data_IF_834620818063
#
_entry.id   IF_834620818063
#
_cell.length_a   1.000
_cell.length_b   1.000
_cell.length_c   1.000
_cell.angle_alpha   90.00
_cell.angle_beta   90.00
_cell.angle_gamma   90.00
#
_symmetry.space_group_name_H-M   'P 1'
#
loop_
_entity.id
_entity.type
_entity.pdbx_description
1 polymer ?
#
# COMPACT_ATOMS: atom_id res chain seq x y z
N UNK A 1 8.76 11.09 -19.04
CA UNK A 1 9.90 10.29 -18.07
C UNK A 1 9.12 8.43 -17.46
N UNK A 2 9.93 7.56 -17.56
CA UNK A 2 9.50 6.46 -16.97
C UNK A 2 10.47 6.51 -15.86
N UNK A 3 10.06 6.89 -14.58
CA UNK A 3 10.93 6.18 -13.46
C UNK A 3 11.49 5.21 -13.65
N UNK A 4 12.32 5.18 -12.68
CA UNK A 4 12.99 3.98 -12.48
C UNK A 4 12.48 2.94 -11.07
N UNK A 5 11.53 1.83 -11.50
CA UNK A 5 10.45 1.35 -10.51
C UNK A 5 11.84 -0.15 -9.64
N UNK A 6 12.84 0.43 -8.72
CA UNK A 6 13.42 0.14 -8.57
C UNK A 6 13.02 -1.29 -6.73
N UNK A 7 13.62 -1.47 -5.93
CA UNK A 7 13.32 -1.62 -4.57
C UNK A 7 12.37 -3.04 -3.99
N UNK A 8 12.23 -3.79 -5.27
CA UNK A 8 11.82 -4.98 -4.89
C UNK A 8 12.96 -6.25 -4.22
N UNK A 9 12.19 -6.76 -3.10
CA UNK A 9 12.61 -7.71 -2.06
C UNK A 9 13.56 -7.04 -1.38
N UNK A 10 13.18 -5.73 -1.18
CA UNK A 10 13.11 -5.34 0.57
C UNK A 10 13.55 -5.75 1.83
N UNK A 11 11.94 -6.09 1.94
CA UNK A 11 11.47 -6.99 2.69
C UNK A 11 12.11 -8.26 3.25
N UNK A 12 12.95 -8.51 2.22
CA UNK A 12 13.84 -10.32 2.27
C UNK A 12 14.95 -9.87 2.85
N UNK A 13 15.48 -8.35 3.02
CA UNK A 13 16.69 -7.72 3.97
C UNK A 13 16.61 -7.86 5.22
N UNK A 14 15.38 -6.93 5.74
CA UNK A 14 14.81 -7.11 6.82
C UNK A 14 14.39 -8.33 7.82
N UNK A 15 13.95 -8.69 7.01
CA UNK A 15 13.76 -10.69 7.62
C UNK A 15 14.93 -11.32 8.27
N UNK A 16 16.03 -11.43 7.02
CA UNK A 16 17.20 -11.74 7.04
C UNK A 16 17.73 -11.12 8.71
N UNK A 17 18.35 -9.64 8.42
CA UNK A 17 18.40 -8.69 9.55
C UNK A 17 17.89 -8.67 10.93
N UNK A 18 16.57 -9.32 10.71
CA UNK A 18 15.44 -9.62 12.35
C UNK A 18 16.25 -11.30 12.49
N UNK A 19 16.61 -12.16 11.52
CA UNK A 19 16.68 -13.51 11.92
C UNK A 19 17.95 -13.71 12.06
N UNK A 20 19.07 -12.95 11.93
CA UNK A 20 20.47 -13.51 12.17
C UNK A 20 21.01 -12.04 12.64
N UNK A 21 21.44 -11.77 14.13
CA UNK A 21 22.33 -11.36 14.82
C UNK A 21 23.62 -10.81 14.36
N UNK A 22 24.38 -11.47 13.49
CA UNK A 22 25.47 -10.99 12.88
C UNK A 22 24.88 -9.60 11.89
N UNK A 23 23.99 -9.73 11.37
CA UNK A 23 23.55 -8.85 9.82
C UNK A 23 22.70 -8.09 10.78
N UNK A 24 23.76 -6.87 11.40
CA UNK A 24 23.22 -5.70 11.59
C UNK A 24 22.62 -4.52 11.06
N UNK A 25 22.19 -5.11 9.61
CA UNK A 25 21.24 -3.74 9.16
C UNK A 25 22.26 -3.39 7.95
N UNK A 26 22.37 -2.29 7.10
CA UNK A 26 22.83 -1.58 6.10
C UNK A 26 22.55 -0.67 5.25
N UNK A 27 22.79 0.10 4.37
CA UNK A 27 22.52 1.51 3.66
C UNK A 27 22.71 1.24 2.50
N UNK A 28 20.74 1.93 2.29
CA UNK A 28 20.31 2.27 1.18
C UNK A 28 21.13 2.86 0.11
N UNK A 29 21.22 2.51 -1.45
CA UNK A 29 21.49 3.13 -2.01
C UNK A 29 20.51 3.97 -3.02
N UNK A 30 20.31 4.90 -2.66
CA UNK A 30 20.58 6.28 -1.90
C UNK A 30 19.28 6.92 -1.42
N UNK A 31 19.59 8.42 -1.00
CA UNK A 31 18.60 9.25 -0.60
C UNK A 31 18.05 10.21 -1.71
N UNK A 32 18.86 10.75 -2.41
CA UNK A 32 17.78 11.63 -3.19
C UNK A 32 18.73 11.72 -4.64
N UNK A 33 17.39 11.58 -5.44
CA UNK A 33 17.85 11.88 -6.90
C UNK A 33 19.16 13.33 -7.28
N UNK A 34 20.02 12.54 -7.72
CA UNK A 34 20.68 14.36 -7.91
C UNK A 34 20.62 14.46 -9.57
N UNK A 35 18.94 15.35 -9.92
CA UNK A 35 18.44 15.57 -10.93
C UNK A 35 18.75 17.46 -10.74
N UNK A 36 19.20 17.88 -11.77
CA UNK A 36 19.26 19.75 -11.80
C UNK A 36 17.91 19.98 -12.22
N UNK A 37 17.54 21.30 -11.94
CA UNK A 37 16.30 22.39 -12.80
C UNK A 37 17.24 22.46 -13.81
N UNK A 38 16.65 22.42 -15.05
CA UNK A 38 16.34 22.97 -16.08
C UNK A 38 15.01 23.39 -17.01
N UNK A 39 15.33 24.71 -17.64
CA UNK A 39 13.97 24.93 -18.27
C UNK A 39 13.81 24.22 -19.75
N UNK A 40 13.25 23.94 -19.96
CA UNK A 40 12.17 23.49 -21.45
C UNK A 40 12.32 24.91 -22.24
N UNK A 41 12.06 24.92 -23.68
CA UNK A 41 12.00 25.84 -24.82
C UNK A 41 10.56 26.29 -24.82
N UNK A 42 9.86 25.85 -23.57
CA UNK A 42 8.85 26.43 -23.79
C UNK A 42 8.79 27.28 -22.15
N UNK A 43 10.04 27.31 -21.53
CA UNK A 43 9.84 27.56 -20.19
C UNK A 43 9.48 26.75 -19.11
N UNK A 44 9.15 25.43 -19.59
CA UNK A 44 8.90 24.31 -18.19
C UNK A 44 9.82 24.03 -17.46
N UNK A 45 10.11 24.07 -16.07
CA UNK A 45 11.12 23.39 -15.10
C UNK A 45 10.98 21.67 -15.45
N UNK A 46 12.16 20.82 -15.37
CA UNK A 46 12.24 19.67 -15.46
C UNK A 46 13.43 19.33 -14.70
N UNK A 47 13.49 18.14 -14.42
CA UNK A 47 15.08 17.70 -13.53
C UNK A 47 15.98 17.19 -14.72
N UNK A 48 16.99 17.30 -15.14
CA UNK A 48 17.92 17.17 -16.17
C UNK A 48 18.94 16.60 -15.28
N UNK A 49 19.76 15.53 -15.98
CA UNK A 49 20.72 14.27 -15.31
C UNK A 49 22.21 14.61 -16.25
N UNK A 50 22.83 13.81 -16.74
CA UNK A 50 23.82 13.48 -17.09
C UNK A 50 23.49 13.11 -19.29
N UNK A 51 24.05 14.66 -19.90
CA UNK A 51 23.88 14.67 -21.88
C UNK A 51 22.72 16.21 -21.93
N UNK A 52 22.11 16.45 -20.51
CA UNK A 52 21.14 17.43 -20.64
C UNK A 52 21.84 19.12 -21.07
N UNK A 53 23.63 18.63 -20.05
CA UNK A 53 24.05 19.94 -20.49
C UNK A 53 25.19 19.91 -21.54
N UNK A 54 24.86 19.39 -22.74
CA UNK A 54 26.21 18.80 -23.71
C UNK A 54 27.37 18.33 -22.98
N UNK A 55 27.41 17.49 -21.89
CA UNK A 55 28.77 17.19 -21.31
C UNK A 55 28.91 15.67 -21.86
N UNK A 56 30.21 15.04 -21.99
CA UNK A 56 30.34 14.20 -23.05
C UNK A 56 32.19 13.92 -22.53
N UNK A 57 32.18 12.66 -22.10
CA UNK A 57 31.27 11.26 -21.72
C UNK A 57 29.89 11.71 -21.29
N UNK A 58 29.39 11.05 -20.59
CA UNK A 58 28.29 10.88 -19.71
C UNK A 58 27.22 9.80 -19.48
N UNK A 59 26.90 9.52 -18.46
CA UNK A 59 26.32 8.21 -17.44
C UNK A 59 24.91 7.84 -17.67
N UNK A 60 24.45 9.36 -17.84
CA UNK A 60 22.58 9.55 -17.68
C UNK A 60 22.19 9.26 -16.92
N UNK A 61 21.06 8.67 -16.90
CA UNK A 61 19.80 8.51 -15.85
C UNK A 61 20.46 7.95 -14.77
N UNK A 62 22.58 7.71 -14.50
CA UNK A 62 22.77 6.41 -13.18
C UNK A 62 22.56 7.34 -11.89
N UNK A 63 22.80 8.94 -12.34
CA UNK A 63 22.59 9.83 -11.12
C UNK A 63 21.10 9.84 -10.35
N UNK A 64 20.09 9.41 -10.55
CA UNK A 64 18.60 9.43 -10.27
C UNK A 64 18.15 8.04 -9.63
N UNK A 65 19.01 7.74 -8.31
CA UNK A 65 19.15 6.32 -7.78
C UNK A 65 17.77 6.52 -6.25
N UNK A 66 17.56 7.94 -5.98
CA UNK A 66 17.07 8.39 -4.63
C UNK A 66 15.80 7.76 -4.40
N UNK A 67 15.61 7.52 -2.97
CA UNK A 67 14.33 7.44 -2.29
C UNK A 67 13.43 8.62 -2.32
N UNK A 68 14.27 9.59 -2.77
CA UNK A 68 12.99 10.95 -2.90
C UNK A 68 13.28 11.33 -4.22
N UNK A 69 12.64 12.46 -4.69
CA UNK A 69 13.17 13.30 -6.41
C UNK A 69 13.92 14.57 -5.53
N UNK A 70 14.74 14.99 -6.36
CA UNK A 70 15.45 16.12 -6.13
C UNK A 70 14.86 17.41 -4.80
N UNK A 71 13.18 17.76 -5.19
CA UNK A 71 12.82 18.34 -4.32
C UNK A 71 12.23 17.88 -2.71
N UNK A 72 12.69 16.45 -2.88
CA UNK A 72 12.04 15.80 -1.40
C UNK A 72 11.07 15.24 -1.31
N UNK A 73 10.07 15.52 -2.63
CA UNK A 73 9.11 14.35 -2.70
C UNK A 73 9.31 13.00 -2.84
N UNK A 74 8.48 12.27 -1.71
CA UNK A 74 8.78 10.56 -1.97
C UNK A 74 8.83 10.03 -2.84
N UNK A 75 9.36 8.77 -3.31
CA UNK A 75 9.29 8.09 -4.22
C UNK A 75 8.41 6.73 -3.58
N UNK A 76 7.75 6.21 -4.47
CA UNK A 76 6.84 5.02 -3.42
C UNK A 76 7.87 4.26 -2.83
N UNK A 77 8.86 4.11 -3.47
CA UNK A 77 9.86 3.12 -2.82
C UNK A 77 10.11 3.10 -1.08
N UNK A 78 10.11 4.82 -1.00
CA UNK A 78 10.19 5.85 0.20
C UNK A 78 9.14 4.80 1.55
N UNK A 79 8.03 4.38 1.00
CA UNK A 79 6.54 3.55 1.80
C UNK A 79 7.16 1.90 2.13
N UNK A 80 7.77 1.97 1.05
CA UNK A 80 8.17 0.75 1.50
C UNK A 80 9.67 0.10 2.73
N UNK A 81 10.59 1.05 1.98
CA UNK A 81 11.61 1.52 3.03
C UNK A 81 10.88 1.66 4.63
N UNK A 82 10.14 2.56 4.56
CA UNK A 82 8.97 3.14 6.61
C UNK A 82 8.83 1.95 6.71
N UNK A 83 7.80 0.87 5.68
CA UNK A 83 7.10 -0.20 6.48
C UNK A 83 8.14 -1.03 7.15
N UNK A 84 9.66 -1.37 6.37
CA UNK A 84 9.97 -2.42 6.38
C UNK A 84 11.16 -2.05 7.55
N UNK A 85 11.60 -1.08 8.09
CA UNK A 85 12.48 -0.27 8.74
C UNK A 85 11.15 -0.12 10.08
N UNK A 86 9.93 -0.14 10.46
CA UNK A 86 9.70 0.13 11.44
C UNK A 86 9.56 -0.21 12.82
N UNK A 87 10.06 0.06 13.98
CA UNK A 87 10.33 -0.71 15.25
C UNK A 87 9.44 -1.17 16.25
N UNK A 88 8.53 -0.94 15.78
CA UNK A 88 7.38 -2.22 15.83
C UNK A 88 6.58 -3.11 15.24
N UNK A 89 7.14 -4.52 15.84
CA UNK A 89 6.70 -5.74 14.90
C UNK A 89 4.87 -6.30 15.51
N UNK A 90 4.46 -6.52 15.02
CA UNK A 90 2.71 -7.53 15.12
C UNK A 90 2.92 -8.67 14.50
N UNK A 91 2.19 -9.81 15.34
CA UNK A 91 1.65 -10.64 14.94
C UNK A 91 0.55 -11.24 15.80
N UNK A 92 -0.35 -11.74 14.54
CA UNK A 92 -1.77 -12.34 14.90
C UNK A 92 -1.56 -13.26 15.71
N UNK A 93 -1.73 -13.37 16.79
CA UNK A 93 -2.21 -14.65 17.69
C UNK A 93 -3.48 -16.07 18.30
N UNK A 94 -4.40 -15.18 17.80
CA UNK A 94 -5.57 -15.79 17.83
C UNK A 94 -6.91 -14.27 17.14
N UNK A 95 -7.36 -14.94 16.16
CA UNK A 95 -8.78 -14.34 15.46
C UNK A 95 -10.19 -14.27 16.38
N UNK A 96 -10.07 -15.24 17.99
CA UNK A 96 -11.46 -15.32 18.71
C UNK A 96 -11.16 -15.73 20.12
N UNK A 97 -10.85 -14.73 21.23
CA UNK A 97 -11.46 -13.55 20.91
C UNK A 97 -9.76 -13.12 20.04
N UNK A 98 -10.05 -11.60 19.05
CA UNK A 98 -9.26 -11.01 18.19
C UNK A 98 -7.90 -10.69 19.08
N UNK A 99 -6.73 -11.31 19.05
CA UNK A 99 -5.61 -11.03 20.09
C UNK A 99 -4.57 -10.84 18.87
N UNK A 100 -3.87 -9.31 18.98
CA UNK A 100 -2.39 -9.46 18.44
C UNK A 100 -1.48 -9.84 19.57
N UNK A 101 0.12 -9.70 19.36
CA UNK A 101 1.41 -9.50 20.15
C UNK A 101 1.92 -8.19 19.30
N UNK A 102 2.07 -6.85 20.32
CA UNK A 102 3.17 -6.13 19.80
C UNK A 102 4.09 -6.55 20.25
N UNK A 103 5.28 -6.00 19.60
CA UNK A 103 6.64 -6.25 19.93
C UNK A 103 7.44 -4.67 19.70
N UNK A 104 8.39 -4.11 20.62
CA UNK A 104 9.09 -3.14 20.23
C UNK A 104 10.43 -3.79 19.63
N UNK A 105 11.31 -2.98 19.10
CA UNK A 105 12.78 -3.26 18.49
C UNK A 105 13.46 -2.27 18.62
N UNK A 106 12.87 -1.19 19.54
CA UNK A 106 13.74 -0.13 20.50
C UNK A 106 14.17 -0.84 21.56
N UNK A 107 15.80 -0.16 21.50
CA UNK A 107 16.86 -0.89 22.42
C UNK A 107 17.14 -0.08 24.03
N UNK A 108 16.49 1.37 24.21
CA UNK A 108 16.95 2.05 24.68
C UNK A 108 15.58 2.76 25.27
N UNK A 109 14.78 3.19 24.76
CA UNK A 109 12.96 3.85 25.19
C UNK A 109 12.01 2.94 25.42
N UNK A 110 11.19 3.77 26.29
CA UNK A 110 9.91 2.76 26.41
C UNK A 110 8.77 3.24 24.56
N UNK A 111 7.85 2.61 24.99
CA UNK A 111 6.70 3.21 24.28
C UNK A 111 5.82 4.13 24.70
N UNK A 112 6.44 5.38 25.38
CA UNK A 112 5.82 6.49 26.01
C UNK A 112 5.15 7.51 25.37
N UNK A 113 4.89 7.66 24.28
CA UNK A 113 4.46 8.85 23.17
C UNK A 113 3.51 7.35 21.76
N UNK A 114 3.50 6.28 21.84
CA UNK A 114 2.76 5.61 21.10
C UNK A 114 1.12 4.97 21.52
N UNK A 115 0.37 5.27 20.89
CA UNK A 115 -1.13 4.19 20.65
C UNK A 115 -0.81 3.45 19.72
N UNK A 116 -1.97 2.53 19.65
CA UNK A 116 -1.99 1.08 18.97
C UNK A 116 -3.30 1.96 18.37
N UNK A 117 -4.00 2.15 17.56
CA UNK A 117 -4.77 2.31 16.48
C UNK A 117 -5.35 0.67 15.76
N UNK A 118 -6.35 0.90 16.10
CA UNK A 118 -7.41 -0.46 15.21
C UNK A 118 -8.39 -0.38 14.59
N UNK A 119 -8.67 -0.81 13.25
CA UNK A 119 -9.81 -1.36 12.67
C UNK A 119 -10.05 -2.46 12.23
N UNK A 120 -11.25 -2.82 12.14
CA UNK A 120 -11.81 -4.37 11.21
C UNK A 120 -12.81 -3.44 10.20
N UNK A 121 -12.49 -3.97 8.77
CA UNK A 121 -12.82 -3.30 7.33
C UNK A 121 -13.50 -4.26 6.67
N UNK A 122 -15.07 -3.89 6.28
CA UNK A 122 -15.42 -4.80 5.35
C UNK A 122 -15.50 -4.68 3.81
N UNK A 123 -14.58 -5.19 3.22
CA UNK A 123 -14.48 -4.69 1.46
C UNK A 123 -13.85 -3.00 1.73
N UNK A 124 -13.07 -2.67 2.72
CA UNK A 124 -12.78 -1.22 2.74
C UNK A 124 -13.54 -0.36 3.86
N UNK A 125 -15.02 -0.84 3.95
CA UNK A 125 -15.41 0.16 4.75
C UNK A 125 -15.07 -0.51 6.50
N UNK A 126 -14.71 0.37 6.97
CA UNK A 126 -14.65 0.38 8.83
C UNK A 126 -15.83 -0.40 9.74
N UNK A 127 -15.83 -1.28 10.47
CA UNK A 127 -17.18 -1.61 10.96
C UNK A 127 -17.13 -1.75 12.21
N UNK A 128 -15.13 -1.85 12.81
CA UNK A 128 -15.44 -2.01 14.32
C UNK A 128 -13.88 -1.21 14.06
N UNK A 129 -13.71 -0.21 15.39
CA UNK A 129 -12.50 0.22 15.54
C UNK A 129 -11.96 0.83 16.99
N UNK A 130 -10.68 0.84 17.23
CA UNK A 130 -10.40 1.24 18.50
C UNK A 130 -8.96 1.87 18.64
N UNK A 131 -8.67 2.02 19.79
CA UNK A 131 -7.03 2.41 20.30
C UNK A 131 -6.91 1.77 21.59
N UNK A 132 -4.99 1.85 21.77
CA UNK A 132 -4.75 0.93 23.33
C UNK A 132 -3.86 1.60 23.43
N UNK A 133 -3.41 2.20 24.71
CA UNK A 133 -2.12 2.25 25.12
C UNK A 133 -1.01 1.59 25.00
N UNK A 134 -0.03 1.74 24.68
CA UNK A 134 1.18 0.64 24.44
C UNK A 134 2.39 1.21 25.61
N UNK A 135 2.48 0.60 26.11
CA UNK A 135 3.57 0.45 27.39
C UNK A 135 4.95 -0.88 27.38
N UNK A 136 4.88 -0.95 26.59
CA UNK A 136 6.09 -1.39 25.96
C UNK A 136 7.65 -0.98 26.53
N UNK A 137 8.13 -2.11 27.12
CA UNK A 137 9.96 -1.40 27.95
C UNK A 137 10.51 -2.06 26.43
N UNK A 138 11.46 -1.58 26.41
CA UNK A 138 12.59 -1.94 24.95
C UNK A 138 12.58 -3.11 24.91
N UNK A 139 12.31 -3.61 24.08
CA UNK A 139 12.70 -4.77 23.21
C UNK A 139 11.30 -5.81 23.79
N UNK A 140 10.43 -4.83 24.50
CA UNK A 140 9.39 -5.31 25.76
C UNK A 140 8.68 -6.29 24.17
N UNK A 141 7.29 -6.95 24.90
CA UNK A 141 6.41 -7.33 23.87
C UNK A 141 5.00 -6.88 24.76
N UNK A 142 3.85 -6.72 24.48
CA UNK A 142 2.13 -6.40 24.75
C UNK A 142 1.62 -7.09 23.84
N UNK A 143 0.89 -8.26 25.03
CA UNK A 143 -0.53 -8.63 24.29
C UNK A 143 -1.70 -7.91 24.57
N UNK A 144 -2.28 -7.77 22.92
CA UNK A 144 -3.36 -7.17 23.28
C UNK A 144 -4.88 -8.01 22.52
N UNK A 145 -5.72 -7.76 23.43
CA UNK A 145 -7.32 -8.47 22.82
C UNK A 145 -8.12 -7.00 22.24
N UNK A 146 -8.36 -7.36 21.45
CA UNK A 146 -9.06 -6.07 20.19
C UNK A 146 -10.32 -6.53 20.72
N UNK A 147 -11.30 -5.27 20.31
CA UNK A 147 -12.70 -4.93 20.84
C UNK A 147 -13.22 -5.91 19.82
N UNK A 148 -14.56 -6.18 20.59
CA UNK A 148 -15.69 -7.13 19.99
C UNK A 148 -16.13 -6.65 18.35
N UNK A 149 -15.90 -7.89 17.22
CA UNK A 149 -16.46 -7.34 16.14
C UNK A 149 -17.75 -7.64 15.86
N UNK A 150 -18.33 -6.46 15.55
CA UNK A 150 -19.79 -7.37 15.03
C UNK A 150 -20.44 -8.61 14.34
N UNK A 151 -21.72 -9.49 14.51
CA UNK A 151 -21.92 -9.60 13.86
C UNK A 151 -22.37 -9.61 12.16
N UNK A 152 -21.51 -10.36 11.26
CA UNK A 152 -21.84 -9.66 9.87
C UNK A 152 -22.38 -10.53 8.67
N UNK A 153 -23.56 -9.94 8.59
CA UNK A 153 -24.81 -10.47 7.54
C UNK A 153 -24.13 -10.63 6.15
N UNK A 154 -23.63 -9.84 5.66
CA UNK A 154 -23.34 -8.92 4.09
C UNK A 154 -21.91 -10.10 3.86
N UNK A 155 -21.47 -10.23 2.58
CA UNK A 155 -20.52 -11.37 2.48
C UNK A 155 -19.53 -9.91 2.02
N UNK A 156 -18.30 -10.39 2.07
CA UNK A 156 -16.94 -9.62 1.92
C UNK A 156 -15.64 -10.18 2.35
N UNK A 157 -14.79 -9.49 2.33
CA UNK A 157 -13.29 -9.59 2.60
C UNK A 157 -13.36 -8.87 4.03
N UNK A 158 -12.74 -9.29 4.69
CA UNK A 158 -12.56 -8.61 6.14
C UNK A 158 -11.47 -8.48 6.27
N UNK A 159 -10.86 -7.33 7.14
CA UNK A 159 -9.74 -7.12 7.13
C UNK A 159 -9.31 -6.47 8.55
N UNK A 160 -8.09 -7.03 9.44
CA UNK A 160 -7.73 -6.15 10.45
C UNK A 160 -6.68 -5.21 9.69
N UNK A 161 -6.53 -3.93 10.16
CA UNK A 161 -5.85 -2.82 10.39
C UNK A 161 -5.50 -2.72 11.59
N UNK A 162 -4.02 -2.49 11.69
CA UNK A 162 -3.41 -2.00 12.81
C UNK A 162 -2.13 -0.88 12.64
N UNK A 163 -2.30 0.22 13.06
CA UNK A 163 -1.23 1.04 13.27
C UNK A 163 -0.93 1.74 14.42
N UNK A 164 0.36 2.33 14.87
CA UNK A 164 1.00 3.02 16.06
C UNK A 164 1.11 4.25 15.90
N UNK A 165 1.03 5.40 16.44
CA UNK A 165 0.79 6.25 16.19
C UNK A 165 1.54 7.33 17.43
N UNK A 166 2.42 8.48 17.17
CA UNK A 166 3.03 9.36 18.18
C UNK A 166 2.37 10.23 18.47
N UNK A 167 1.48 10.38 19.97
CA UNK A 167 0.48 10.89 20.34
C UNK A 167 0.67 12.94 20.55
N UNK A 168 1.96 12.51 20.62
CA UNK A 168 2.67 14.11 21.20
C UNK A 168 3.64 14.47 19.54
N UNK A 169 3.81 15.29 18.88
CA UNK A 169 4.78 15.94 18.52
C UNK A 169 5.85 16.01 18.66
N UNK A 170 7.27 15.58 18.30
CA UNK A 170 8.58 15.77 18.81
C UNK A 170 9.18 16.42 17.83
N UNK A 171 10.34 16.63 17.88
CA UNK A 171 11.40 17.59 17.25
C UNK A 171 11.59 17.14 15.41
N UNK A 172 11.22 15.95 15.36
CA UNK A 172 10.67 15.43 13.98
C UNK A 172 9.65 14.52 13.41
N UNK A 173 8.81 15.10 13.79
CA UNK A 173 6.78 14.38 13.65
C UNK A 173 6.25 15.31 14.30
N UNK A 174 5.24 15.26 13.54
CA UNK A 174 4.18 15.97 13.72
C UNK A 174 3.48 15.05 14.63
N UNK A 175 2.10 15.65 15.48
CA UNK A 175 1.31 14.91 16.09
C UNK A 175 0.63 13.57 15.62
N UNK A 176 0.07 12.42 16.19
CA UNK A 176 -0.89 11.86 15.49
C UNK A 176 0.68 11.24 14.25
N UNK A 177 1.63 11.29 14.34
CA UNK A 177 2.71 10.52 13.17
C UNK A 177 2.94 9.18 12.99
N UNK A 178 2.24 8.61 11.83
CA UNK A 178 2.15 7.25 12.00
C UNK A 178 3.73 6.57 11.84
N UNK A 179 4.10 5.67 13.12
CA UNK A 179 5.34 5.26 12.83
C UNK A 179 5.93 3.46 12.42
N UNK A 180 4.19 2.66 12.62
CA UNK A 180 4.25 1.34 12.20
C UNK A 180 2.80 0.71 11.94
N UNK A 181 2.67 -0.11 10.91
CA UNK A 181 1.69 -0.11 10.52
C UNK A 181 1.36 -1.71 10.03
N UNK A 182 0.00 -2.46 9.96
CA UNK A 182 0.30 -4.11 9.63
C UNK A 182 -0.78 -4.21 8.94
N UNK A 183 -1.62 -5.29 8.78
CA UNK A 183 -2.65 -5.90 8.15
C UNK A 183 -2.77 -7.59 8.09
N UNK A 184 -3.92 -8.17 8.51
CA UNK A 184 -4.41 -9.58 8.59
C UNK A 184 -5.40 -9.59 7.69
N UNK A 185 -6.00 -10.34 6.75
CA UNK A 185 -7.28 -10.99 6.18
C UNK A 185 -7.87 -12.17 7.69
N UNK A 186 -8.47 -11.79 8.23
CA UNK A 186 -9.40 -12.42 9.25
C UNK A 186 -10.40 -13.73 8.22
N UNK A 187 -10.42 -14.65 8.99
CA UNK A 187 -11.01 -15.76 8.39
C UNK A 187 -12.49 -15.55 8.53
N UNK A 188 -13.27 -16.56 7.45
CA UNK A 188 -14.61 -15.77 7.05
C UNK A 188 -15.35 -17.27 6.52
N UNK A 189 -16.56 -17.76 7.12
CA UNK A 189 -17.65 -18.63 5.86
C UNK A 189 -17.54 -18.01 4.99
N UNK A 190 -17.39 -18.17 3.27
CA UNK A 190 -17.76 -18.06 2.38
C UNK A 190 -19.37 -18.14 2.14
N UNK A 191 -19.22 -16.73 1.59
CA UNK A 191 -21.19 -16.73 1.19
C UNK A 191 -21.03 -16.93 0.13
N UNK A 192 -21.94 -17.68 -0.56
CA UNK A 192 -22.30 -17.82 -1.75
C UNK A 192 -23.10 -16.85 -2.28
N UNK A 193 -22.60 -16.53 -3.39
CA UNK A 193 -23.76 -15.17 -3.95
C UNK A 193 -25.38 -15.64 -3.76
N UNK A 194 -26.54 -15.09 -3.37
CA UNK A 194 -27.75 -15.45 -2.71
C UNK A 194 -28.00 -15.28 -4.51
N UNK A 195 -28.56 -16.64 -5.67
CA UNK A 195 -28.56 -16.07 -6.75
C UNK A 195 -29.58 -14.78 -6.74
N UNK A 196 -29.15 -13.95 -7.90
CA UNK A 196 -30.71 -13.02 -7.97
C UNK A 196 -31.20 -13.94 -9.12
N UNK A 197 -32.18 -15.03 -8.85
CA UNK A 197 -33.47 -15.57 -8.93
C UNK A 197 -34.80 -14.47 -9.23
N UNK A 198 -34.34 -13.22 -8.61
CA UNK A 198 -35.14 -12.11 -9.17
C UNK A 198 -34.76 -11.34 -9.89
N UNK A 199 -34.61 -11.58 -11.17
CA UNK A 199 -34.83 -10.46 -12.57
C UNK A 199 -35.55 -10.94 -13.71
N UNK A 200 -37.08 -10.48 -14.06
CA UNK A 200 -37.29 -10.42 -15.20
C UNK A 200 -36.38 -9.34 -15.81
N UNK A 201 -35.29 -9.99 -16.04
CA UNK A 201 -34.00 -8.81 -16.78
C UNK A 201 -34.14 -8.83 -17.94
N UNK A 202 -34.03 -8.19 -18.91
CA UNK A 202 -34.32 -8.64 -20.30
C UNK A 202 -32.82 -8.94 -20.81
N UNK A 203 -32.43 -9.98 -21.34
CA UNK A 203 -31.33 -10.51 -21.83
C UNK A 203 -31.02 -9.48 -22.92
N UNK A 204 -29.58 -9.46 -22.59
CA UNK A 204 -28.66 -9.00 -24.24
C UNK A 204 -29.13 -9.29 -25.24
N UNK A 205 -29.10 -8.15 -26.34
CA UNK A 205 -29.52 -8.59 -27.60
C UNK A 205 -28.10 -8.77 -28.77
N UNK A 206 -27.86 -9.88 -29.03
CA UNK A 206 -26.50 -9.86 -29.86
C UNK A 206 -27.02 -9.51 -31.68
N UNK A 207 -26.67 -8.69 -32.21
CA UNK A 207 -26.58 -8.20 -33.17
C UNK A 207 -25.29 -8.86 -34.30
N UNK A 208 -25.53 -9.68 -35.40
CA UNK A 208 -23.87 -9.96 -36.07
C UNK A 208 -23.75 -9.13 -37.64
N UNK A 209 -23.24 -8.35 -37.34
CA UNK A 209 -22.23 -8.04 -38.82
C UNK A 209 -21.01 -8.99 -39.14
N UNK A 210 -21.02 -8.00 -40.56
CA UNK A 210 -19.63 -8.88 -41.57
C UNK A 210 -18.38 -8.88 -40.63
N UNK A 211 -18.00 -7.77 -40.49
CA UNK A 211 -17.13 -7.22 -39.67
C UNK A 211 -16.83 -7.14 -37.88
N UNK A 212 -17.90 -7.34 -37.27
CA UNK A 212 -18.22 -6.81 -35.83
C UNK A 212 -19.39 -7.73 -35.00
N UNK A 213 -19.82 -8.22 -34.04
CA UNK A 213 -20.28 -8.99 -32.88
C UNK A 213 -20.82 -7.21 -32.29
N UNK A 214 -21.70 -6.78 -32.10
CA UNK A 214 -22.44 -5.47 -31.20
C UNK A 214 -23.70 -6.23 -30.17
N UNK A 215 -23.11 -6.28 -28.61
CA UNK A 215 -23.99 -6.83 -27.90
C UNK A 215 -24.68 -5.38 -27.25
N UNK A 216 -25.97 -5.61 -27.14
CA UNK A 216 -26.93 -4.39 -26.76
C UNK A 216 -27.70 -4.65 -25.37
N UNK A 217 -27.15 -4.07 -24.38
CA UNK A 217 -28.67 -4.31 -23.13
C UNK A 217 -28.82 -2.73 -22.52
N UNK A 218 -29.83 -2.73 -22.27
CA UNK A 218 -30.52 -1.25 -22.17
C UNK A 218 -29.84 0.05 -23.15
N UNK A 219 -29.33 0.89 -22.28
CA UNK A 219 -27.83 1.92 -23.33
C UNK A 219 -27.33 1.82 -23.68
N UNK A 220 -26.49 0.25 -22.97
CA UNK A 220 -25.52 0.00 -23.32
C UNK A 220 -24.74 -0.74 -24.62
N UNK A 221 -23.72 -0.41 -25.43
CA UNK A 221 -23.15 -1.45 -26.73
C UNK A 221 -21.55 -1.87 -26.06
N UNK A 222 -21.44 -2.79 -26.53
CA UNK A 222 -20.04 -3.83 -26.80
C UNK A 222 -20.05 -3.73 -27.91
N UNK A 223 -19.03 -3.80 -28.83
CA UNK A 223 -18.85 -4.16 -30.00
C UNK A 223 -17.36 -4.86 -30.18
N UNK A 224 -17.59 -6.39 -30.44
CA UNK A 224 -16.04 -6.74 -30.90
C UNK A 224 -16.03 -6.89 -32.31
N UNK A 225 -14.75 -6.68 -32.63
CA UNK A 225 -14.62 -6.78 -33.78
C UNK A 225 -14.25 -8.61 -34.67
N UNK A 226 -14.64 -9.22 -35.23
CA UNK A 226 -14.60 -10.34 -35.81
C UNK A 226 -13.39 -10.70 -36.62
N UNK A 227 -12.62 -9.71 -36.54
CA UNK A 227 -11.28 -10.16 -37.15
C UNK A 227 -10.22 -10.26 -36.62
N UNK A 228 -10.04 -9.32 -35.57
CA UNK A 228 -9.09 -8.81 -34.82
C UNK A 228 -9.19 -9.73 -33.34
N UNK A 229 -10.94 -10.05 -32.89
CA UNK A 229 -10.79 -10.63 -31.68
C UNK A 229 -11.58 -9.70 -30.21
N UNK A 230 -10.84 -8.40 -31.47
CA UNK A 230 -10.61 -7.29 -30.11
C UNK A 230 -12.24 -6.79 -29.82
N UNK A 231 -12.46 -6.16 -28.13
CA UNK A 231 -13.22 -4.86 -28.21
C UNK A 231 -13.06 -4.28 -28.83
N UNK A 232 -13.34 -3.17 -29.76
CA UNK A 232 -13.04 -1.99 -29.94
C UNK A 232 -14.16 -0.88 -29.53
N UNK A 233 -14.93 -0.61 -29.32
CA UNK A 233 -15.83 -0.16 -28.34
C UNK A 233 -16.70 -0.35 -27.61
N UNK A 234 -17.21 0.58 -26.73
CA UNK A 234 -18.00 0.55 -25.58
C UNK A 234 -18.49 1.56 -24.93
N UNK A 235 -20.02 1.63 -25.43
CA UNK A 235 -20.96 2.93 -24.91
C UNK A 235 -21.38 2.45 -23.86
N UNK A 236 -21.83 3.62 -22.83
CA UNK A 236 -22.03 3.82 -21.78
C UNK A 236 -23.15 4.86 -22.03
N UNK A 237 -24.11 4.84 -21.60
CA UNK A 237 -25.17 5.70 -22.00
C UNK A 237 -25.09 6.59 -20.23
#
# INVERSE_FOLDING_TARGET
MRWATAFGGFDRYWQAFRKHPRLQGGFVWDWVDQGLTRLDDDGQSYWAYGGDFGDTPNDRQFCLNGLVFPDRSPHPALFEAQRAQQFYQFQMLEQQPLTIEVSSEYLFRTSDNERLYWNVALDGKAIAQGEVELSLAAQGTQKIVLGDIPELKESGELWLNVEVRQIKATAWSDEHHRCAWDQWRLARPLTLPTDHSDVQAQSPRLNEHNDAFSIEWGTQRWQFNRQTGLLEQVVAG
#
